data_IF_533263424870
#
_entry.id   IF_533263424870
#
_cell.length_a   1.000
_cell.length_b   1.000
_cell.length_c   1.000
_cell.angle_alpha   90.00
_cell.angle_beta   90.00
_cell.angle_gamma   90.00
#
_symmetry.space_group_name_H-M   'P 1'
#
loop_
_entity.id
_entity.type
_entity.pdbx_description
1 polymer ?
#
# COMPACT_ATOMS: atom_id res chain seq x y z
N UNK A 1 22.25 -8.80 4.49
CA UNK A 1 21.87 -9.41 3.05
C UNK A 1 20.54 -9.00 2.77
N UNK A 2 19.97 -8.61 1.56
CA UNK A 2 18.73 -8.63 1.03
C UNK A 2 18.26 -9.38 0.48
N UNK A 3 17.22 -10.75 1.36
CA UNK A 3 16.39 -11.88 0.54
C UNK A 3 15.57 -11.52 -0.71
N UNK A 4 15.02 -10.66 -0.43
CA UNK A 4 14.31 -10.17 -1.96
C UNK A 4 13.78 -8.54 -2.24
N UNK A 5 13.52 -8.64 -2.83
CA UNK A 5 13.00 -7.26 -3.11
C UNK A 5 11.97 -6.91 -4.56
N UNK A 6 10.80 -6.09 -4.14
CA UNK A 6 10.50 -6.06 -5.52
C UNK A 6 10.64 -5.31 -6.43
N UNK A 7 10.07 -5.49 -7.95
CA UNK A 7 11.01 -4.91 -9.24
C UNK A 7 10.27 -3.49 -9.33
N UNK A 8 8.94 -3.39 -8.84
CA UNK A 8 8.29 -2.51 -9.03
C UNK A 8 7.51 -1.90 -7.61
N UNK A 9 6.69 -0.47 -7.53
CA UNK A 9 6.54 -0.22 -6.35
C UNK A 9 5.23 -0.98 -6.10
N UNK A 10 4.93 -1.11 -5.17
CA UNK A 10 3.78 -2.33 -4.34
C UNK A 10 3.04 -1.11 -4.17
N UNK A 11 3.11 0.14 -3.88
CA UNK A 11 1.94 0.97 -3.71
C UNK A 11 2.37 2.43 -4.64
N UNK A 12 1.40 3.25 -4.93
CA UNK A 12 1.70 4.40 -5.77
C UNK A 12 0.33 4.62 -6.09
N UNK A 13 0.44 6.49 -6.61
CA UNK A 13 -0.73 7.21 -6.28
C UNK A 13 -1.62 6.99 -7.35
N UNK A 14 -2.81 6.54 -7.38
CA UNK A 14 -3.70 5.62 -8.59
C UNK A 14 -5.03 6.37 -8.67
N UNK A 15 -5.36 6.56 -6.88
CA UNK A 15 -6.99 6.89 -6.43
C UNK A 15 -7.27 8.62 -6.62
N UNK A 16 -8.22 9.17 -6.69
CA UNK A 16 -8.47 10.31 -7.01
C UNK A 16 -7.85 11.24 -5.79
N UNK A 17 -8.11 10.60 -4.76
CA UNK A 17 -7.84 11.37 -3.33
C UNK A 17 -5.90 11.40 -3.22
N UNK A 18 -5.38 10.46 -3.87
CA UNK A 18 -3.84 10.46 -4.00
C UNK A 18 -3.03 11.40 -4.86
N UNK A 19 -4.06 11.77 -5.91
CA UNK A 19 -3.61 12.68 -6.83
C UNK A 19 -4.33 14.36 -6.88
N UNK A 20 -5.36 14.44 -5.72
CA UNK A 20 -6.06 15.31 -5.34
C UNK A 20 -5.70 16.15 -4.34
N UNK A 21 -5.26 17.15 -3.95
CA UNK A 21 -4.93 17.26 -2.04
C UNK A 21 -4.24 18.58 -2.34
N UNK A 22 -3.00 18.42 -0.93
CA UNK A 22 -2.40 19.64 -0.79
C UNK A 22 -1.02 19.44 -1.40
N UNK A 23 -0.70 18.34 -1.62
CA UNK A 23 0.70 17.55 -2.53
C UNK A 23 0.03 16.49 -3.30
N UNK A 24 -0.21 16.99 -4.75
CA UNK A 24 -0.49 16.07 -5.98
C UNK A 24 0.33 14.73 -6.37
N UNK A 25 -0.24 13.70 -6.22
CA UNK A 25 1.11 12.51 -6.54
C UNK A 25 1.90 12.18 -5.63
N UNK A 26 1.64 11.97 -4.74
CA UNK A 26 2.11 10.96 -3.45
C UNK A 26 1.47 10.38 -2.75
N UNK A 27 2.19 9.03 -2.21
CA UNK A 27 1.45 8.34 -1.25
C UNK A 27 2.19 8.17 -0.50
N UNK A 28 2.73 8.15 1.13
CA UNK A 28 3.66 7.52 2.05
C UNK A 28 3.44 6.66 2.92
N UNK A 29 3.96 5.96 3.46
CA UNK A 29 3.81 4.60 4.53
C UNK A 29 3.60 5.44 5.76
N UNK A 30 2.63 5.25 6.73
CA UNK A 30 2.98 5.33 8.01
C UNK A 30 2.95 4.11 9.07
N UNK A 31 2.65 3.10 8.82
CA UNK A 31 2.86 2.02 9.67
C UNK A 31 1.84 0.86 8.50
N UNK A 32 2.24 -0.44 9.46
CA UNK A 32 1.52 -2.01 8.98
C UNK A 32 1.15 -2.52 9.72
N UNK A 33 0.16 -3.06 9.78
CA UNK A 33 -0.04 -4.29 11.24
C UNK A 33 -0.74 -5.26 10.20
N UNK A 34 -0.04 -6.77 10.50
CA UNK A 34 -0.56 -8.11 10.55
C UNK A 34 -2.25 -8.84 11.12
N UNK A 35 -3.44 -8.29 10.64
CA UNK A 35 -4.52 -8.73 11.18
C UNK A 35 -5.65 -9.71 10.88
N UNK A 36 -5.59 -11.42 11.01
CA UNK A 36 -6.12 -12.36 10.86
C UNK A 36 -5.88 -12.71 9.37
N UNK A 37 -3.87 -12.39 9.53
CA UNK A 37 -3.72 -13.04 7.60
C UNK A 37 -3.65 -12.22 6.78
N UNK A 38 -4.02 -10.61 7.28
CA UNK A 38 -3.55 -9.69 6.20
C UNK A 38 -3.29 -9.12 6.50
N UNK A 39 -1.96 -8.26 5.73
CA UNK A 39 -1.51 -7.17 5.63
C UNK A 39 -1.99 -5.82 5.45
N UNK A 40 -2.35 -4.76 6.13
CA UNK A 40 -2.88 -3.91 6.53
C UNK A 40 -1.61 -2.40 6.43
N UNK A 41 -1.73 -2.23 5.40
CA UNK A 41 -0.55 -0.69 5.42
C UNK A 41 -1.03 0.94 5.25
N UNK A 42 -1.31 1.22 5.88
CA UNK A 42 -1.91 2.54 6.22
C UNK A 42 -0.77 3.62 6.02
N UNK A 43 -1.69 4.26 5.27
CA UNK A 43 -0.63 5.50 4.35
C UNK A 43 -1.35 6.98 4.15
N UNK A 44 -0.49 7.83 4.20
CA UNK A 44 -0.70 9.32 4.06
C UNK A 44 -0.78 9.75 2.23
N UNK A 45 -1.84 10.18 1.86
CA UNK A 45 -2.45 10.67 0.18
C UNK A 45 -2.10 12.08 0.89
N UNK A 46 -1.53 13.00 -0.59
CA UNK A 46 -1.57 14.02 -0.80
C UNK A 46 -1.72 15.52 0.28
N UNK A 47 -0.86 14.48 1.10
CA UNK A 47 -1.00 15.18 2.70
C UNK A 47 -2.04 15.60 3.12
N UNK A 48 -2.83 15.36 2.92
CA UNK A 48 -4.86 15.60 2.71
C UNK A 48 -5.40 14.29 3.76
N UNK A 49 -5.08 12.74 3.29
CA UNK A 49 -5.79 11.61 2.89
C UNK A 49 -4.84 10.84 4.28
N UNK A 50 -6.03 9.73 4.80
CA UNK A 50 -5.10 8.90 5.27
C UNK A 50 -5.70 7.58 4.16
N UNK A 51 -5.67 6.86 3.74
CA UNK A 51 -5.99 5.56 3.20
C UNK A 51 -5.37 4.09 4.08
N UNK A 52 -6.12 3.22 3.78
CA UNK A 52 -5.38 1.75 3.90
C UNK A 52 -5.66 0.65 2.79
N UNK A 53 -4.28 0.29 2.45
CA UNK A 53 -4.13 -0.45 1.63
C UNK A 53 -3.47 -2.07 2.07
N UNK A 54 -4.54 -3.06 1.54
CA UNK A 54 -3.92 -4.87 1.49
C UNK A 54 -3.93 -5.77 1.16
N UNK A 55 -3.01 -6.62 1.40
CA UNK A 55 -3.50 -7.84 1.01
C UNK A 55 -3.16 -9.28 1.56
N UNK A 56 -3.32 -10.18 1.78
CA UNK A 56 -2.85 -11.22 2.10
C UNK A 56 -1.70 -11.53 2.20
N UNK A 57 -0.95 -11.93 3.48
CA UNK A 57 0.02 -11.78 3.99
C UNK A 57 1.27 -13.07 2.87
N UNK A 58 0.58 -13.84 2.99
CA UNK A 58 1.30 -15.24 2.62
C UNK A 58 0.90 -15.45 1.01
N UNK A 59 0.40 -15.00 0.13
CA UNK A 59 -0.05 -14.82 -1.23
C UNK A 59 0.98 -13.37 -1.25
N UNK A 60 0.94 -12.02 -0.39
CA UNK A 60 2.42 -11.17 -0.57
C UNK A 60 3.38 -11.69 -0.75
N UNK A 61 3.74 -12.28 -0.07
CA UNK A 61 5.47 -13.06 0.55
C UNK A 61 5.68 -13.92 -0.51
N UNK A 62 4.67 -14.69 -1.39
CA UNK A 62 5.27 -15.43 -1.84
C UNK A 62 5.22 -15.22 -3.43
N UNK A 63 4.50 -13.67 -3.73
CA UNK A 63 4.63 -12.77 -4.96
C UNK A 63 5.95 -12.30 -5.34
N UNK A 64 6.31 -12.12 -3.66
CA UNK A 64 7.74 -11.08 -3.05
C UNK A 64 9.01 -12.08 -3.41
N UNK A 65 8.94 -13.07 -3.21
CA UNK A 65 10.15 -14.65 -3.21
C UNK A 65 10.03 -15.25 -5.00
N UNK A 66 9.10 -15.28 -5.64
CA UNK A 66 8.90 -15.45 -7.12
C UNK A 66 9.11 -14.36 -7.85
N UNK A 67 9.83 -13.44 -7.39
CA UNK A 67 10.36 -11.89 -8.17
C UNK A 67 8.62 -12.05 -8.94
N UNK A 68 7.36 -11.86 -9.15
CA UNK A 68 6.18 -11.31 -8.77
C UNK A 68 5.43 -9.92 -8.64
N UNK A 69 4.97 -9.20 -9.27
CA UNK A 69 4.09 -8.24 -8.67
C UNK A 69 3.65 -8.08 -7.03
N UNK A 70 3.90 -8.19 -6.33
CA UNK A 70 3.34 -8.17 -5.25
C UNK A 70 1.94 -6.86 -5.16
N UNK A 71 0.63 -7.05 -4.87
CA UNK A 71 0.01 -6.05 -5.27
C UNK A 71 -0.69 -5.91 -3.54
N UNK A 72 -0.86 -4.87 -3.34
CA UNK A 72 -1.69 -3.96 -2.33
C UNK A 72 -3.15 -3.77 -3.18
N UNK A 73 -4.48 -4.48 -2.74
CA UNK A 73 -5.79 -3.72 -2.86
C UNK A 73 -5.74 -2.23 -1.71
N UNK A 74 -6.53 -1.33 -2.25
CA UNK A 74 -6.87 -0.47 -1.50
C UNK A 74 -7.81 -0.79 -0.90
N UNK A 75 -8.37 0.13 -0.04
CA UNK A 75 -9.84 0.13 0.88
C UNK A 75 -9.79 1.46 1.08
N UNK A 76 -11.13 2.47 0.73
CA UNK A 76 -11.26 3.47 1.04
C UNK A 76 -12.25 3.30 2.48
N UNK A 77 -11.61 3.99 3.75
CA UNK A 77 -12.48 4.31 4.74
C UNK A 77 -12.77 5.58 4.73
N UNK A 78 -14.51 5.47 5.08
CA UNK A 78 -15.05 6.21 4.64
C UNK A 78 -14.57 8.16 4.89
N UNK A 79 -15.03 8.83 3.73
CA UNK A 79 -14.75 10.57 3.94
C UNK A 79 -15.42 10.48 5.77
N UNK A 80 -15.02 11.47 6.47
CA UNK A 80 -15.69 11.99 7.40
C UNK A 80 -16.68 12.56 6.60
#
# INVERSE_FOLDING_TARGET
KILYRAKEPVLGPRESYENNGYKPGVVYVSGAVVKDGNLLVYYGCSDSYVGVAYANLDEFLEALKKETKPKLKLKTLKKK
#
